data_IF_482592662923
#
_entry.id   IF_482592662923
#
_cell.length_a   1.000
_cell.length_b   1.000
_cell.length_c   1.000
_cell.angle_alpha   90.00
_cell.angle_beta   90.00
_cell.angle_gamma   90.00
#
_symmetry.space_group_name_H-M   'P 1'
#
loop_
_entity.id
_entity.type
_entity.pdbx_description
1 polymer ?
#
# COMPACT_ATOMS: atom_id res chain seq x y z
N UNK A 1 -7.72 20.42 6.72
CA UNK A 1 -6.91 18.99 5.27
C UNK A 1 -5.92 18.74 5.93
N UNK A 2 -6.09 17.58 6.58
CA UNK A 2 -4.63 16.98 7.03
C UNK A 2 -3.97 16.16 6.34
N UNK A 3 -3.10 16.81 5.63
CA UNK A 3 -1.38 16.52 4.93
C UNK A 3 -1.40 15.31 5.48
N UNK A 4 -1.87 13.92 5.20
CA UNK A 4 -1.25 12.69 5.44
C UNK A 4 -0.03 12.89 4.26
N UNK A 5 1.38 12.32 4.82
CA UNK A 5 2.52 11.86 4.43
C UNK A 5 2.36 10.59 3.33
N UNK A 6 0.86 10.01 3.30
CA UNK A 6 0.59 8.88 2.18
C UNK A 6 -0.18 9.72 1.28
N UNK A 7 -0.46 10.89 1.41
CA UNK A 7 -1.61 11.02 0.76
C UNK A 7 -1.56 12.15 -0.73
N UNK A 8 -0.72 12.22 -0.87
CA UNK A 8 0.14 14.04 -2.00
C UNK A 8 1.41 13.80 -2.48
N UNK A 9 1.57 13.71 -3.09
CA UNK A 9 3.05 13.33 -4.09
C UNK A 9 3.03 12.58 -5.43
N UNK A 10 3.62 13.15 -6.66
CA UNK A 10 3.95 12.46 -7.73
C UNK A 10 4.95 11.76 -7.69
N UNK A 11 5.42 10.66 -7.54
CA UNK A 11 7.01 9.55 -7.47
C UNK A 11 6.30 8.38 -7.20
N UNK A 12 6.86 6.97 -6.84
CA UNK A 12 6.52 6.14 -7.04
C UNK A 12 6.15 5.71 -5.45
N UNK A 13 5.26 4.99 -6.31
CA UNK A 13 4.09 4.20 -5.09
C UNK A 13 4.58 3.07 -4.87
N UNK A 14 5.09 2.15 -3.51
CA UNK A 14 5.32 0.91 -2.78
C UNK A 14 4.29 -0.15 -1.88
N UNK A 15 3.90 -1.09 -2.43
CA UNK A 15 3.37 -1.87 -1.53
C UNK A 15 4.52 -2.91 -0.92
N UNK A 16 3.94 -2.94 0.37
CA UNK A 16 5.05 -3.51 1.30
C UNK A 16 3.89 -4.65 2.25
N UNK A 17 5.09 -5.78 2.32
CA UNK A 17 4.21 -6.84 3.09
C UNK A 17 4.99 -6.57 4.57
N UNK A 18 4.31 -7.24 5.74
CA UNK A 18 4.70 -7.42 6.50
C UNK A 18 5.12 -9.12 6.80
N UNK A 19 6.11 -9.47 7.63
CA UNK A 19 6.15 -10.99 8.38
C UNK A 19 4.26 -11.82 8.17
N UNK A 20 3.01 -11.04 9.17
CA UNK A 20 2.18 -11.18 9.25
C UNK A 20 1.23 -11.44 7.93
N UNK A 21 2.06 -11.20 6.69
CA UNK A 21 1.31 -10.87 5.63
C UNK A 21 0.06 -9.73 5.17
N UNK A 22 0.40 -8.97 5.94
CA UNK A 22 -0.33 -7.46 6.12
C UNK A 22 0.28 -6.51 5.37
N UNK A 23 -0.30 -6.21 4.30
CA UNK A 23 -0.15 -4.90 3.68
C UNK A 23 -0.40 -3.76 3.70
N UNK A 24 0.59 -2.89 3.19
CA UNK A 24 0.53 -1.08 3.52
C UNK A 24 0.84 -0.57 2.01
N UNK A 25 0.61 0.29 2.00
CA UNK A 25 0.98 1.19 0.61
C UNK A 25 1.96 1.91 1.58
N UNK A 26 3.12 2.18 0.97
CA UNK A 26 4.47 3.00 1.48
C UNK A 26 4.49 3.78 0.15
N UNK A 27 6.10 4.36 0.39
CA UNK A 27 6.74 5.59 -0.09
C UNK A 27 8.08 5.05 -0.48
N UNK A 28 8.39 5.48 -1.54
CA UNK A 28 10.01 5.05 -1.66
C UNK A 28 11.11 6.02 -0.96
N UNK A 29 10.65 7.00 -0.41
CA UNK A 29 11.18 7.80 0.39
C UNK A 29 11.18 7.71 1.41
N UNK A 30 10.45 6.71 2.37
CA UNK A 30 10.82 6.70 3.54
C UNK A 30 11.46 5.70 3.98
N UNK A 31 12.09 5.29 4.95
CA UNK A 31 12.66 4.21 5.16
C UNK A 31 12.12 2.90 5.86
N UNK A 32 11.46 1.77 5.58
CA UNK A 32 10.77 0.87 5.46
C UNK A 32 11.33 -0.02 7.19
N UNK A 33 10.38 -0.27 7.94
CA UNK A 33 10.39 -0.42 9.13
C UNK A 33 10.86 -1.79 9.35
N UNK A 34 11.59 -2.24 10.01
CA UNK A 34 12.24 -3.81 9.62
C UNK A 34 10.99 -4.56 10.05
N UNK A 35 11.21 -5.65 9.28
CA UNK A 35 10.21 -6.85 8.96
C UNK A 35 8.91 -6.40 7.62
N UNK A 36 9.43 -5.27 7.39
CA UNK A 36 8.60 -4.60 6.09
C UNK A 36 9.30 -4.89 4.78
N UNK A 37 9.02 -5.88 4.03
CA UNK A 37 9.60 -5.99 2.94
C UNK A 37 8.33 -5.12 1.30
N UNK A 38 9.26 -5.11 0.57
CA UNK A 38 8.53 -4.21 -0.83
C UNK A 38 8.29 -5.14 -1.42
N UNK A 39 7.10 -5.59 -1.68
CA UNK A 39 6.22 -6.47 -2.92
C UNK A 39 6.32 -5.98 -4.30
N UNK A 40 5.93 -4.93 -4.38
CA UNK A 40 5.57 -4.06 -5.51
C UNK A 40 5.66 -2.45 -5.29
N UNK A 41 6.18 -1.96 -6.82
CA UNK A 41 6.77 -0.71 -7.16
C UNK A 41 5.98 -0.04 -8.16
N UNK A 42 5.34 0.57 -8.54
CA UNK A 42 4.93 1.27 -9.29
C UNK A 42 5.12 2.63 -9.51
N UNK A 43 5.17 3.78 -10.60
CA UNK A 43 5.10 5.08 -10.86
C UNK A 43 3.54 5.83 -10.55
N UNK A 44 2.86 5.42 -10.51
CA UNK A 44 1.61 5.45 -9.77
C UNK A 44 0.71 5.09 -9.06
N UNK A 45 -0.48 5.16 -8.35
CA UNK A 45 -1.02 4.44 -7.48
C UNK A 45 -2.07 3.90 -7.91
N UNK A 46 -2.70 4.32 -9.24
CA UNK A 46 -3.93 3.35 -10.11
C UNK A 46 -3.19 2.02 -10.12
N UNK A 47 -1.34 1.43 -10.45
CA UNK A 47 -0.77 0.36 -10.50
C UNK A 47 -0.73 -0.24 -9.32
N UNK A 48 -0.27 0.34 -8.43
CA UNK A 48 -0.53 -0.51 -6.72
C UNK A 48 -1.64 -0.45 -6.66
N UNK A 49 -2.59 0.39 -6.76
CA UNK A 49 -4.04 -0.06 -6.05
C UNK A 49 -4.74 -1.44 -6.61
N UNK A 50 -3.96 -1.30 -8.44
CA UNK A 50 -4.87 -2.33 -9.00
C UNK A 50 -4.01 -3.66 -8.54
N UNK A 51 -2.68 -3.64 -8.43
CA UNK A 51 -2.21 -4.54 -7.98
C UNK A 51 -2.72 -5.47 -6.06
N UNK A 52 -2.88 -4.26 -5.39
CA UNK A 52 -3.19 -4.29 -4.17
C UNK A 52 -4.44 -4.88 -4.26
N UNK A 53 -5.70 -4.61 -4.78
CA UNK A 53 -6.89 -5.01 -5.05
C UNK A 53 -7.10 -6.73 -5.89
N UNK A 54 -6.27 -6.91 -6.98
CA UNK A 54 -5.93 -8.36 -7.83
C UNK A 54 -5.58 -9.48 -6.30
N UNK A 55 -4.13 -9.01 -5.74
CA UNK A 55 -3.46 -9.46 -4.45
C UNK A 55 -3.97 -9.77 -3.24
N UNK A 56 -4.80 -8.98 -2.94
CA UNK A 56 -5.44 -9.13 -1.98
C UNK A 56 -6.54 -8.39 -1.53
N UNK A 57 -7.42 -9.71 -2.13
CA UNK A 57 -8.92 -9.35 -1.54
C UNK A 57 -9.14 -9.11 -0.24
N UNK A 58 -9.06 -7.95 0.41
CA UNK A 58 -9.75 -7.74 1.62
C UNK A 58 -10.95 -8.19 1.64
N UNK A 59 -11.29 -8.92 2.38
CA UNK A 59 -12.51 -9.74 3.01
C UNK A 59 -12.93 -7.97 4.37
N UNK A 60 -13.70 -7.46 3.22
CA UNK A 60 -14.71 -6.94 3.64
C UNK A 60 -16.33 -7.33 3.04
N UNK A 61 -16.34 -8.67 3.83
CA UNK A 61 -17.84 -9.45 3.75
C UNK A 61 -18.22 -8.46 5.10
N UNK A 62 -18.42 -7.19 5.46
CA UNK A 62 -19.83 -7.14 6.46
C UNK A 62 -20.36 -5.67 5.70
N UNK A 63 -21.12 -5.97 4.48
CA UNK A 63 -22.39 -5.22 4.67
C UNK A 63 -23.03 -5.32 5.88
N UNK A 64 -22.89 -4.91 6.98
CA UNK A 64 -24.03 -4.70 8.23
C UNK A 64 -25.03 -3.83 7.50
N UNK A 65 -26.26 -4.70 7.25
CA UNK A 65 -27.65 -4.39 7.64
C UNK A 65 -28.60 -5.46 7.24
#
# INVERSE_FOLDING_TARGET
MSGNPFDGGEGDWLVVVNDAGAHALWRPYLELPKGWRVVYRGPRRDDALDYAEQNFTALVDTPTA
#
